data_IF_261522333916
#
_entry.id   IF_261522333916
#
_cell.length_a   1.000
_cell.length_b   1.000
_cell.length_c   1.000
_cell.angle_alpha   90.00
_cell.angle_beta   90.00
_cell.angle_gamma   90.00
#
_symmetry.space_group_name_H-M   'P 1'
#
loop_
_entity.id
_entity.type
_entity.pdbx_description
1 polymer ?
#
# COMPACT_ATOMS: atom_id res chain seq x y z
N UNK A 1 19.39 -23.35 13.40
CA UNK A 1 18.15 -23.27 12.95
C UNK A 1 18.09 -22.35 11.27
N UNK A 2 17.27 -23.49 10.24
CA UNK A 2 17.59 -23.02 9.24
C UNK A 2 16.67 -21.28 9.03
N UNK A 3 17.76 -20.44 8.07
CA UNK A 3 16.81 -19.14 7.80
C UNK A 3 15.27 -19.32 7.38
N UNK A 4 14.73 -18.33 8.06
CA UNK A 4 13.31 -18.31 7.83
C UNK A 4 13.31 -17.76 6.16
N UNK A 5 11.61 -18.45 5.51
CA UNK A 5 11.48 -18.38 4.05
C UNK A 5 10.85 -17.01 3.86
N UNK A 6 11.58 -15.85 2.64
CA UNK A 6 11.24 -15.00 2.47
C UNK A 6 9.95 -14.96 1.55
N UNK A 7 9.68 -15.57 0.86
CA UNK A 7 8.05 -16.02 0.27
C UNK A 7 7.34 -15.54 0.37
N UNK A 8 6.73 -15.28 1.78
CA UNK A 8 5.38 -14.62 2.11
C UNK A 8 5.29 -13.34 2.43
N UNK A 9 6.95 -12.94 2.51
CA UNK A 9 6.93 -11.44 2.45
C UNK A 9 6.96 -10.76 0.94
N UNK A 10 7.73 -11.28 0.15
CA UNK A 10 7.68 -10.97 -1.24
C UNK A 10 6.03 -11.46 -1.61
N UNK A 11 5.24 -11.86 -1.61
CA UNK A 11 4.01 -11.99 -2.05
C UNK A 11 3.10 -11.13 -1.36
N UNK A 12 3.63 -10.57 -0.08
CA UNK A 12 2.96 -9.33 0.40
C UNK A 12 3.25 -7.90 -0.31
N UNK A 13 4.24 -7.50 -0.64
CA UNK A 13 5.09 -7.01 -1.31
C UNK A 13 4.28 -6.53 -3.10
N UNK A 14 4.63 -7.83 -3.68
CA UNK A 14 3.58 -7.93 -4.81
C UNK A 14 2.18 -7.24 -4.82
N UNK A 15 1.50 -8.03 -4.16
CA UNK A 15 0.45 -7.68 -3.77
C UNK A 15 -0.28 -6.16 -3.35
N UNK A 16 0.14 -6.04 -2.32
CA UNK A 16 0.93 -4.06 -2.64
C UNK A 16 0.76 -3.78 -3.65
N UNK A 17 1.92 -3.65 -4.18
CA UNK A 17 2.48 -2.88 -4.97
C UNK A 17 1.13 -2.87 -6.66
N UNK A 18 0.72 -4.42 -7.13
CA UNK A 18 -0.46 -4.13 -7.71
C UNK A 18 -1.70 -3.50 -6.90
N UNK A 19 -1.95 -3.53 -5.87
CA UNK A 19 -3.20 -2.70 -5.61
C UNK A 19 -2.91 -1.41 -5.84
N UNK A 20 -1.62 -0.39 -5.35
CA UNK A 20 -1.51 0.68 -5.11
C UNK A 20 -1.54 0.96 -7.03
N UNK A 21 -0.66 0.52 -8.09
CA UNK A 21 -0.98 0.65 -9.48
C UNK A 21 -2.71 0.64 -9.26
N UNK A 22 -3.49 -0.15 -9.66
CA UNK A 22 -5.10 0.06 -9.37
C UNK A 22 -5.38 1.22 -8.89
N UNK A 23 -5.37 1.43 -7.66
CA UNK A 23 -6.20 2.48 -7.08
C UNK A 23 -5.07 3.96 -7.68
N UNK A 24 -3.93 3.97 -7.72
CA UNK A 24 -3.14 5.16 -9.17
C UNK A 24 -3.93 5.44 -10.12
N UNK A 25 -4.60 4.23 -10.93
CA UNK A 25 -5.51 4.07 -11.91
C UNK A 25 -6.82 4.96 -11.59
N UNK A 26 -7.41 4.42 -10.51
CA UNK A 26 -8.85 4.94 -10.11
C UNK A 26 -8.57 5.97 -9.91
N UNK A 27 -7.76 6.88 -8.87
CA UNK A 27 -7.35 8.15 -8.86
C UNK A 27 -7.44 8.79 -9.70
N UNK A 28 -6.49 8.87 -10.41
CA UNK A 28 -7.04 9.26 -12.14
C UNK A 28 -7.85 9.57 -13.20
N UNK A 29 -9.01 8.57 -13.04
CA UNK A 29 -9.96 8.45 -13.47
C UNK A 29 -11.31 8.66 -12.96
N UNK A 30 -10.73 8.99 -11.51
CA UNK A 30 -11.82 9.89 -10.71
C UNK A 30 -12.69 11.14 -11.06
N UNK A 31 -13.87 11.36 -11.56
CA UNK A 31 -14.62 12.28 -11.98
C UNK A 31 -15.00 13.12 -10.38
N UNK A 32 -15.26 12.50 -9.32
CA UNK A 32 -15.89 13.01 -8.21
C UNK A 32 -14.45 13.60 -7.12
N UNK A 33 -14.63 14.42 -6.72
CA UNK A 33 -13.73 14.78 -5.33
C UNK A 33 -13.81 14.43 -4.30
N UNK A 34 -14.72 13.74 -3.82
CA UNK A 34 -14.82 12.54 -2.88
C UNK A 34 -14.14 11.51 -3.10
N UNK A 35 -14.59 10.99 -4.40
CA UNK A 35 -13.62 9.62 -5.01
C UNK A 35 -12.12 9.81 -5.07
N UNK A 36 -12.10 10.83 -5.47
CA UNK A 36 -10.50 11.16 -5.48
C UNK A 36 -9.54 11.55 -3.94
N UNK A 37 -10.63 11.99 -3.13
CA UNK A 37 -10.42 12.24 -1.53
C UNK A 37 -10.22 11.23 -1.01
N UNK A 38 -11.38 10.22 -1.11
CA UNK A 38 -11.03 8.66 -0.78
C UNK A 38 -10.15 7.81 -1.33
N UNK A 39 -9.92 7.48 -2.65
CA UNK A 39 -8.77 6.85 -2.89
C UNK A 39 -7.07 7.51 -2.58
N UNK A 40 -7.03 8.83 -2.54
CA UNK A 40 -5.72 9.77 -2.06
C UNK A 40 -5.17 9.11 -0.76
N UNK A 41 -6.52 9.39 0.20
CA UNK A 41 -6.23 8.75 1.85
C UNK A 41 -5.77 7.31 1.82
N UNK A 42 -6.14 6.38 1.03
CA UNK A 42 -5.48 4.64 0.72
C UNK A 42 -4.52 4.47 0.34
N UNK A 43 -4.18 5.55 -0.84
CA UNK A 43 -2.83 5.61 -1.08
C UNK A 43 -1.73 5.96 -0.39
N UNK A 44 -1.94 7.12 0.80
CA UNK A 44 -1.10 7.26 1.56
C UNK A 44 -1.26 6.85 3.17
N UNK A 45 -1.92 5.52 3.17
CA UNK A 45 -1.99 4.47 4.20
C UNK A 45 -1.31 4.01 3.91
N UNK A 46 -1.28 3.80 2.74
CA UNK A 46 -0.59 2.27 1.88
C UNK A 46 1.01 2.72 1.77
N UNK A 47 1.16 4.13 2.07
CA UNK A 47 2.77 4.90 1.61
C UNK A 47 3.02 4.31 3.19
N UNK A 48 2.41 4.73 4.12
CA UNK A 48 3.15 4.84 5.78
C UNK A 48 3.36 3.38 6.13
N UNK A 49 1.85 2.46 5.53
CA UNK A 49 1.93 1.06 6.65
C UNK A 49 3.17 0.22 5.54
N UNK A 50 4.43 0.47 5.18
CA UNK A 50 4.99 -0.53 4.41
C UNK A 50 5.40 -2.09 4.78
N UNK A 51 5.31 -2.95 4.57
CA UNK A 51 5.43 -4.55 4.76
C UNK A 51 7.11 -4.64 4.92
N UNK A 52 7.33 -4.27 6.08
CA UNK A 52 8.96 -4.02 6.34
C UNK A 52 9.59 -2.86 7.06
N UNK A 53 8.67 -1.68 7.35
CA UNK A 53 8.78 -0.77 7.99
C UNK A 53 7.64 -0.73 8.98
N UNK A 54 7.48 -1.04 9.83
CA UNK A 54 6.82 -0.68 11.06
C UNK A 54 6.68 0.49 11.31
N UNK A 55 5.37 1.08 11.02
CA UNK A 55 5.10 2.91 11.32
C UNK A 55 6.32 3.24 12.68
N UNK A 56 6.98 4.05 12.38
CA UNK A 56 7.35 4.63 13.73
C UNK A 56 6.91 4.67 14.60
N UNK A 57 6.98 3.96 16.07
CA UNK A 57 6.02 4.25 17.53
C UNK A 57 6.09 5.81 17.24
N UNK A 58 5.03 6.46 17.47
CA UNK A 58 5.12 7.57 17.61
C UNK A 58 5.24 7.72 19.24
N UNK A 59 6.45 8.54 19.03
CA UNK A 59 7.03 8.69 20.71
C UNK A 59 6.15 9.92 21.39
#
# INVERSE_FOLDING_TARGET
>A
MSAPSRRPEIRRRRTRKEKIASLRKRHAAATTDADRSRIAAKLQRLGLNSPGHPLLKNA
#
